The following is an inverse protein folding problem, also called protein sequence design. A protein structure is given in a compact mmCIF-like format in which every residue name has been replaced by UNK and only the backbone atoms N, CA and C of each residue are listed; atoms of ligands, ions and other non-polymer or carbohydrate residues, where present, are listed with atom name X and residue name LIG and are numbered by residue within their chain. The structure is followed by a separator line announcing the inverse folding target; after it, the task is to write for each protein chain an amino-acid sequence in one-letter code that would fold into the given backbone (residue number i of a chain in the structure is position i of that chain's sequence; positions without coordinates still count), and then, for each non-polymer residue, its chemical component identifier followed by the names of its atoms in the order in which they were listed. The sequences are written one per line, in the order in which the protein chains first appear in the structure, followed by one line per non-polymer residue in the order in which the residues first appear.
data_IF_583474747162
#
_entry.id   IF_583474747162
#
_cell.length_a   1.000
_cell.length_b   1.000
_cell.length_c   1.000
_cell.angle_alpha   90.00
_cell.angle_beta   90.00
_cell.angle_gamma   90.00
#
_symmetry.space_group_name_H-M   'P 1'
#
loop_
_entity.id
_entity.type
_entity.pdbx_description
1 polymer ?
#
# COMPACT_ATOMS: atom_id res chain seq x y z
N UNK A 1 9.03 8.61 -13.58
CA UNK A 1 7.43 8.90 -13.30
C UNK A 1 7.08 8.61 -12.35
N UNK A 2 6.47 9.14 -11.29
CA UNK A 2 6.26 8.62 -9.90
C UNK A 2 5.09 7.86 -9.79
N UNK A 3 5.18 7.07 -8.91
CA UNK A 3 4.11 6.17 -8.64
C UNK A 3 3.78 5.93 -7.11
N UNK A 4 2.21 5.39 -6.69
CA UNK A 4 2.41 4.87 -5.36
C UNK A 4 1.40 3.52 -5.44
N UNK A 5 2.46 2.62 -5.12
CA UNK A 5 1.57 1.55 -4.95
C UNK A 5 0.65 1.15 -3.45
N UNK A 6 -0.55 1.07 -3.39
CA UNK A 6 -1.23 1.32 -2.30
C UNK A 6 -1.68 -0.40 -2.17
N UNK A 7 -1.50 -1.00 -0.82
CA UNK A 7 -1.63 -2.37 -0.66
C UNK A 7 -3.01 -2.61 0.20
N UNK A 8 -3.90 -3.31 -0.16
CA UNK A 8 -4.76 -3.93 0.55
C UNK A 8 -5.09 -5.28 0.98
N UNK A 9 -5.71 -5.01 2.22
CA UNK A 9 -5.86 -6.56 2.42
C UNK A 9 -7.50 -6.74 3.31
N UNK A 10 -7.65 -7.24 3.73
CA UNK A 10 -8.90 -7.74 4.81
C UNK A 10 -8.11 -7.92 6.15
N UNK A 11 -8.85 -6.55 6.52
CA UNK A 11 -8.54 -7.16 7.96
C UNK A 11 -8.57 -8.46 8.93
N UNK A 12 -7.50 -8.40 9.42
CA UNK A 12 -7.75 -9.60 10.29
C UNK A 12 -6.75 -10.93 9.40
N UNK A 13 -6.74 -10.50 8.20
CA UNK A 13 -6.00 -11.55 7.29
C UNK A 13 -4.59 -12.29 7.51
N UNK A 14 -3.46 -11.08 7.87
CA UNK A 14 -2.60 -11.79 8.46
C UNK A 14 -2.54 -12.24 9.88
N UNK A 15 -3.32 -12.14 10.42
CA UNK A 15 -3.36 -12.57 11.84
C UNK A 15 -3.74 -13.95 11.49
N UNK A 16 -4.90 -14.58 10.74
CA UNK A 16 -5.74 -15.83 10.34
C UNK A 16 -4.78 -17.06 9.58
N UNK A 17 -3.61 -16.39 9.05
CA UNK A 17 -2.45 -16.76 8.22
C UNK A 17 -1.71 -17.86 9.30
N UNK A 18 -1.44 -18.91 8.91
CA UNK A 18 -0.53 -20.26 10.15
C UNK A 18 0.86 -19.26 9.88
N UNK A 19 2.11 -19.31 10.95
CA UNK A 19 2.92 -18.82 11.29
C UNK A 19 4.03 -19.11 10.09
N UNK A 20 3.95 -20.57 9.14
CA UNK A 20 4.62 -20.43 8.14
C UNK A 20 4.49 -20.04 6.56
N UNK A 21 2.71 -19.21 6.82
CA UNK A 21 2.69 -18.54 5.49
C UNK A 21 3.11 -17.05 6.03
N UNK A 22 2.91 -16.60 7.22
CA UNK A 22 3.74 -15.80 7.53
C UNK A 22 5.18 -15.55 7.55
N UNK A 23 5.83 -16.63 7.35
CA UNK A 23 7.39 -16.16 7.37
C UNK A 23 7.56 -16.28 5.98
N UNK A 24 7.30 -17.28 5.08
CA UNK A 24 6.88 -17.24 3.35
C UNK A 24 6.91 -15.92 3.13
N UNK A 25 5.47 -15.11 3.38
CA UNK A 25 4.96 -13.94 2.82
C UNK A 25 6.27 -12.93 3.37
N UNK A 26 6.47 -12.79 4.52
CA UNK A 26 7.48 -11.34 4.77
C UNK A 26 8.82 -12.07 4.35
N UNK A 27 9.12 -13.11 4.12
CA UNK A 27 10.94 -13.41 3.75
C UNK A 27 10.68 -12.99 1.93
N UNK A 28 9.52 -13.60 1.01
CA UNK A 28 9.07 -13.16 0.13
C UNK A 28 9.34 -11.42 0.11
N UNK A 29 8.44 -10.93 0.71
CA UNK A 29 8.29 -8.98 0.78
C UNK A 29 9.40 -8.61 0.94
N UNK A 30 10.63 -9.58 1.78
CA UNK A 30 11.85 -8.73 1.91
C UNK A 30 12.58 -8.71 0.73
N UNK A 31 12.75 -9.69 0.19
CA UNK A 31 13.02 -10.35 -1.52
C UNK A 31 12.96 -9.12 -2.57
N UNK A 32 11.50 -8.85 -2.53
CA UNK A 32 10.84 -7.86 -2.95
C UNK A 32 11.47 -6.78 -3.56
N UNK A 33 10.91 -6.14 -2.01
CA UNK A 33 11.34 -4.60 -1.56
C UNK A 33 13.05 -4.68 -1.96
N UNK A 34 13.86 -5.47 -1.57
CA UNK A 34 15.32 -4.99 -1.96
C UNK A 34 16.00 -5.66 -3.10
N UNK A 35 14.93 -6.10 -4.48
CA UNK A 35 15.73 -6.36 -5.68
C UNK A 35 15.33 -5.13 -5.66
N UNK A 36 14.10 -4.21 -5.87
CA UNK A 36 13.25 -3.01 -6.61
C UNK A 36 14.07 -1.50 -5.78
N UNK A 37 14.87 -1.88 -4.54
CA UNK A 37 15.27 -0.97 -4.19
C UNK A 37 17.09 -0.55 -4.69
N UNK A 38 17.50 -2.09 -4.62
CA UNK A 38 18.88 -1.84 -5.55
C UNK A 38 18.89 -1.35 -6.69
N UNK A 39 16.99 -2.00 -7.60
CA UNK A 39 17.61 -1.48 -9.14
C UNK A 39 17.13 0.01 -9.40
N UNK A 40 16.74 0.76 -8.08
CA UNK A 40 16.33 1.93 -7.95
C UNK A 40 14.97 3.10 -8.56
N UNK A 41 13.95 1.68 -8.48
CA UNK A 41 12.66 1.97 -9.39
C UNK A 41 12.21 1.91 -7.90
N UNK A 42 11.94 1.09 -7.02
CA UNK A 42 11.48 1.40 -5.42
C UNK A 42 12.19 2.57 -4.33
N UNK A 43 11.59 3.74 -4.29
CA UNK A 43 12.45 4.93 -3.60
C UNK A 43 12.04 5.09 -2.10
N UNK A 44 12.67 5.30 -1.31
CA UNK A 44 12.51 5.57 -0.09
C UNK A 44 12.14 4.02 0.99
N UNK A 45 11.42 4.30 1.71
CA UNK A 45 10.80 2.88 2.61
C UNK A 45 9.09 3.02 2.13
N UNK A 46 8.75 0.96 2.15
CA UNK A 46 7.91 1.36 2.10
C UNK A 46 6.85 0.83 3.79
N UNK A 47 5.54 0.97 3.69
CA UNK A 47 5.01 1.56 4.92
C UNK A 47 3.84 0.55 5.37
N UNK A 48 3.49 -0.24 6.23
CA UNK A 48 3.07 -0.97 6.54
C UNK A 48 2.08 -0.50 7.44
N UNK A 49 0.72 -0.54 7.71
CA UNK A 49 -0.21 0.24 8.10
C UNK A 49 -0.83 -0.73 9.63
N UNK A 50 -0.78 -0.07 10.85
CA UNK A 50 -1.77 -0.92 11.52
C UNK A 50 -3.37 -1.41 11.37
N UNK A 51 -3.84 -2.35 12.18
CA UNK A 51 -5.35 -2.36 11.77
C UNK A 51 -6.43 -1.29 11.83
N UNK A 52 -7.46 -1.33 10.50
CA UNK A 52 -7.96 -0.01 10.59
C UNK A 52 -8.55 0.40 11.67
N UNK A 53 -8.93 -0.95 12.58
CA UNK A 53 -9.55 0.01 13.97
C UNK A 53 -8.83 0.55 14.98
N UNK A 54 -7.55 0.91 14.61
CA UNK A 54 -6.86 1.74 15.41
C UNK A 54 -6.55 2.77 15.12
N UNK A 55 -7.13 3.50 14.05
CA UNK A 55 -7.22 5.01 13.40
C UNK A 55 -7.99 5.76 13.91
N UNK A 56 -8.51 7.29 13.15
CA UNK A 56 -9.05 7.55 13.32
C UNK A 56 -9.81 8.40 12.14
N UNK A 57 -11.25 8.63 11.84
CA UNK A 57 -11.45 9.43 10.25
C UNK A 57 -12.05 10.81 11.21
N UNK A 58 -11.48 11.58 10.23
CA UNK A 58 -11.88 12.86 10.79
C UNK A 58 -12.49 13.66 9.77
N UNK A 59 -14.19 14.68 9.62
CA UNK A 59 -14.29 15.25 8.46
C UNK A 59 -15.10 16.36 9.12
N UNK A 60 -14.62 17.44 8.76
CA UNK A 60 -15.26 18.80 8.80
C UNK A 60 -16.47 19.35 7.94
N UNK A 61 -17.60 19.70 8.77
CA UNK A 61 -18.52 20.33 7.93
C UNK A 61 -19.10 21.28 8.39
N UNK A 62 -19.53 22.67 7.54
CA UNK A 62 -19.52 23.82 8.53
C UNK A 62 -18.63 24.20 9.47
N UNK A 63 -17.43 24.02 9.58
CA UNK A 63 -16.35 24.37 10.39
C UNK A 63 -16.27 23.78 11.37
N UNK A 64 -17.37 22.55 11.70
CA UNK A 64 -16.82 21.52 12.89
C UNK A 64 -16.45 20.36 12.51
N UNK A 65 -15.47 19.78 13.43
CA UNK A 65 -14.52 18.75 13.31
C UNK A 65 -15.95 17.43 13.81
N UNK A 66 -15.68 16.40 13.12
CA UNK A 66 -15.88 15.25 13.83
C UNK A 66 -15.40 14.26 14.06
N UNK A 67 -14.83 13.49 14.59
CA UNK A 67 -13.87 12.76 14.78
C UNK A 67 -14.39 11.10 15.09
N UNK A 68 -14.23 10.51 14.38
CA UNK A 68 -14.67 9.13 14.58
C UNK A 68 -13.79 7.84 14.85
N UNK A 69 -13.75 6.92 15.60
CA UNK A 69 -13.19 5.72 15.78
C UNK A 69 -13.20 4.96 14.58
N UNK A 70 -11.63 4.26 13.87
CA UNK A 70 -11.52 3.44 12.58
C UNK A 70 -11.71 4.02 11.19
N UNK A 71 -11.66 3.51 10.36
CA UNK A 71 -11.16 3.78 9.06
C UNK A 71 -12.71 4.52 8.35
N UNK A 72 -12.36 5.47 7.46
CA UNK A 72 -13.30 5.96 6.81
C UNK A 72 -14.61 5.35 6.58
N UNK A 73 -14.66 4.32 5.47
CA UNK A 73 -15.43 3.12 5.56
C UNK A 73 -15.13 2.15 5.75
N UNK A 74 -16.03 0.96 5.77
CA UNK A 74 -16.27 -0.10 6.11
C UNK A 74 -16.25 -0.88 4.64
N UNK A 75 -14.98 -1.60 4.43
CA UNK A 75 -15.00 -2.10 3.73
C UNK A 75 -14.31 -3.56 4.15
N UNK A 76 -14.35 -4.40 2.85
CA UNK A 76 -13.98 -5.61 3.13
C UNK A 76 -12.69 -5.84 2.91
N UNK A 77 -12.17 -4.98 1.97
CA UNK A 77 -10.56 -4.44 1.56
C UNK A 77 -10.19 -3.49 2.42
N UNK A 78 -9.31 -2.80 2.75
CA UNK A 78 -8.44 -2.09 3.74
C UNK A 78 -7.49 -1.72 3.24
N UNK A 79 -7.10 -0.47 3.17
CA UNK A 79 -5.57 -0.15 3.06
C UNK A 79 -4.91 -0.44 4.07
N UNK A 80 -3.70 -1.12 4.00
CA UNK A 80 -2.58 -2.13 4.80
C UNK A 80 -1.47 -1.46 4.37
N UNK A 81 -1.23 -0.91 3.69
CA UNK A 81 0.51 -0.39 2.97
C UNK A 81 0.60 0.59 1.94
N UNK A 82 1.94 1.23 1.91
CA UNK A 82 1.99 1.64 0.49
C UNK A 82 3.51 1.59 0.44
N UNK A 83 4.23 2.12 -0.87
CA UNK A 83 5.20 2.46 -1.31
C UNK A 83 5.37 3.26 -2.53
N UNK A 84 6.60 3.67 -3.04
CA UNK A 84 6.83 4.39 -3.88
C UNK A 84 7.48 4.02 -4.91
N UNK A 85 7.40 4.16 -5.92
CA UNK A 85 8.13 3.86 -7.29
C UNK A 85 8.61 4.81 -8.01
N UNK A 86 9.57 5.09 -8.98
CA UNK A 86 10.10 5.78 -9.89
C UNK A 86 10.77 5.07 -11.09
N UNK A 87 9.69 5.01 -12.22
CA UNK A 87 9.56 4.24 -13.44
C UNK A 87 9.70 5.14 -14.48
N UNK A 88 9.87 4.05 -15.59
CA UNK A 88 9.49 4.87 -16.95
C UNK A 88 7.95 4.72 -17.46
N UNK A 89 6.99 4.16 -16.56
CA UNK A 89 6.18 4.07 -17.37
C UNK A 89 4.93 2.95 -16.14
N UNK A 90 3.77 3.36 -16.45
CA UNK A 90 2.75 2.66 -15.65
C UNK A 90 3.17 1.45 -16.31
N UNK A 91 3.13 1.31 -17.35
CA UNK A 91 3.43 -0.43 -17.78
C UNK A 91 4.99 -1.26 -16.68
N UNK A 92 5.54 -0.49 -16.65
CA UNK A 92 6.47 -0.89 -15.81
C UNK A 92 6.43 -0.69 -14.47
N UNK A 93 5.82 -0.49 -13.24
CA UNK A 93 5.33 0.19 -12.19
C UNK A 93 4.69 -1.39 -12.21
N UNK A 94 3.61 -1.54 -13.11
CA UNK A 94 2.78 -2.94 -12.63
C UNK A 94 3.65 -4.42 -12.84
N UNK A 95 4.42 -4.36 -14.14
CA UNK A 95 5.35 -5.15 -14.02
C UNK A 95 6.07 -5.70 -12.46
N UNK A 96 6.38 -4.16 -12.05
CA UNK A 96 7.42 -4.45 -10.66
C UNK A 96 5.91 -4.76 -9.59
N UNK A 97 5.05 -4.55 -9.68
CA UNK A 97 3.96 -4.10 -8.61
C UNK A 97 3.30 -6.39 -8.66
N UNK A 98 3.51 -6.59 -9.90
CA UNK A 98 2.69 -7.78 -10.17
C UNK A 98 3.40 -9.16 -9.46
N UNK A 99 4.91 -8.56 -9.17
CA UNK A 99 5.66 -9.72 -8.22
C UNK A 99 5.73 -8.94 -6.69
N UNK A 100 5.16 -8.43 -6.74
CA UNK A 100 4.65 -8.12 -5.00
C UNK A 100 3.59 -9.49 -4.43
N UNK A 101 4.28 -9.77 -3.33
CA UNK A 101 3.57 -11.25 -2.73
C UNK A 101 2.18 -10.74 -2.68
N UNK A 102 2.04 -9.65 -1.83
CA UNK A 102 0.63 -8.95 -1.48
C UNK A 102 -0.30 -8.94 -2.93
N UNK A 103 0.21 -8.71 -3.95
CA UNK A 103 -0.94 -8.88 -5.20
C UNK A 103 -1.27 -10.16 -5.52
N UNK A 104 -0.50 -11.50 -4.94
CA UNK A 104 -1.34 -12.79 -5.30
C UNK A 104 -1.95 -13.04 -3.97
N UNK A 105 -1.98 -12.21 -2.71
CA UNK A 105 -2.43 -12.90 -1.40
C UNK A 105 -4.10 -11.65 -0.86
N UNK A 106 -3.92 -10.54 -1.96
CA UNK A 106 -4.41 -9.72 -1.59
C UNK A 106 -4.49 -8.78 -3.12
N UNK A 107 -4.69 -7.56 -2.89
CA UNK A 107 -4.54 -6.59 -3.98
C UNK A 107 -3.85 -5.48 -3.71
N UNK A 108 -3.01 -4.52 -4.75
CA UNK A 108 -2.23 -3.88 -4.88
C UNK A 108 -2.94 -3.06 -5.82
N UNK A 109 -3.07 -1.69 -6.07
CA UNK A 109 -3.51 -0.41 -7.04
C UNK A 109 -2.22 0.36 -7.24
N UNK A 110 -1.79 0.59 -8.17
CA UNK A 110 -1.13 1.16 -8.74
C UNK A 110 -1.70 2.58 -9.24
N UNK A 111 -1.26 4.18 -8.91
CA UNK A 111 -1.70 4.79 -9.06
C UNK A 111 -0.41 5.85 -9.21
N UNK A 112 -1.00 6.93 -10.83
CA UNK A 112 0.60 8.06 -10.77
C UNK A 112 0.32 8.77 -9.73
N UNK A 113 1.29 9.44 -9.41
CA UNK A 113 1.31 10.78 -8.54
C UNK A 113 1.38 12.25 -9.15
N UNK A 114 0.81 12.86 -8.97
CA UNK A 114 0.73 14.25 -9.46
C UNK A 114 1.58 15.36 -9.04
N UNK A 115 2.01 16.23 -9.32
CA UNK A 115 2.68 17.38 -8.77
C UNK A 115 2.05 18.53 -8.08
N UNK A 116 2.27 19.61 -8.13
CA UNK A 116 1.57 20.88 -7.34
C UNK A 116 0.29 21.47 -7.94
N UNK A 117 1.09 21.49 -9.85
CA UNK A 117 0.41 21.98 -10.77
C UNK A 117 -0.67 20.86 -11.32
N UNK A 118 -0.65 19.64 -10.54
CA UNK A 118 -1.95 18.82 -11.14
C UNK A 118 -1.56 18.03 -12.35
N UNK A 119 -0.24 17.79 -12.80
CA UNK A 119 0.48 17.14 -13.63
C UNK A 119 1.17 16.18 -12.95
N UNK A 120 1.15 14.74 -13.71
CA UNK A 120 1.45 13.29 -13.09
C UNK A 120 3.44 13.67 -12.90
N UNK A 121 3.70 13.16 -12.02
CA UNK A 121 5.03 13.29 -11.64
C UNK A 121 6.13 11.73 -12.66
#
# INVERSE_FOLDING_TARGET
MKYVALVYSNPGAFEAMSQAERDELMSEAGGYLKEFTDSGELIGEGFALADPSTGRTVRVRDGLPAVTDGPFAEAKEQLAGFYLLDTESLERATQIVTRDPAARFWAVEVRPIMDTAGTEM
#
